data_IF_593753874441
#
_entry.id   IF_593753874441
#
_cell.length_a   1.000
_cell.length_b   1.000
_cell.length_c   1.000
_cell.angle_alpha   90.00
_cell.angle_beta   90.00
_cell.angle_gamma   90.00
#
_symmetry.space_group_name_H-M   'P 1'
#
loop_
_entity.id
_entity.type
_entity.pdbx_description
1 polymer ?
#
# COMPACT_ATOMS: atom_id res chain seq x y z
N UNK A 1 8.40 5.65 4.92
CA UNK A 1 8.54 6.44 5.72
C UNK A 1 8.69 6.06 7.14
N UNK A 2 9.07 6.74 8.20
CA UNK A 2 9.59 6.10 9.45
C UNK A 2 11.28 6.08 9.11
N UNK A 3 11.81 5.32 10.85
CA UNK A 3 13.39 5.53 10.53
C UNK A 3 13.94 4.41 10.16
N UNK A 4 14.85 4.54 8.85
CA UNK A 4 15.63 3.45 8.42
C UNK A 4 16.73 2.62 9.34
N UNK A 5 16.19 1.92 9.76
CA UNK A 5 16.84 1.09 10.93
C UNK A 5 16.45 -0.28 11.19
N UNK A 6 17.33 -1.57 11.39
CA UNK A 6 16.87 -2.60 11.60
C UNK A 6 17.60 -3.69 10.47
N UNK A 7 16.42 -4.66 10.06
CA UNK A 7 16.55 -5.65 8.87
C UNK A 7 15.68 -4.81 7.74
N UNK A 8 16.15 -4.85 6.61
CA UNK A 8 14.91 -4.80 5.28
C UNK A 8 14.24 -5.83 5.36
N UNK A 9 12.79 -5.86 5.19
CA UNK A 9 11.96 -6.74 4.72
C UNK A 9 11.29 -5.94 3.02
N UNK A 10 11.17 -6.88 2.40
CA UNK A 10 11.07 -6.30 1.02
C UNK A 10 9.37 -7.72 0.05
N UNK A 11 8.40 -7.04 0.00
CA UNK A 11 7.22 -7.92 -0.36
C UNK A 11 7.21 -7.40 -2.23
N UNK A 12 8.21 -6.47 -2.31
CA UNK A 12 7.78 -6.26 -3.97
C UNK A 12 7.28 -7.43 -4.98
N UNK A 13 6.10 -6.58 -5.50
CA UNK A 13 5.57 -7.71 -6.98
C UNK A 13 4.31 -8.45 -6.23
N UNK A 14 3.70 -8.39 -4.47
CA UNK A 14 2.62 -8.77 -3.75
C UNK A 14 1.55 -7.73 -3.71
N UNK A 15 0.74 -7.68 -4.97
CA UNK A 15 0.15 -6.76 -5.08
C UNK A 15 -1.61 -6.91 -4.41
N UNK A 16 -1.50 -8.71 -4.60
CA UNK A 16 -2.86 -8.87 -4.17
C UNK A 16 -3.28 -9.20 -2.56
N UNK A 17 -3.71 -8.35 -1.68
CA UNK A 17 -3.87 -8.35 -0.56
C UNK A 17 -5.25 -8.70 -0.57
N UNK A 18 -5.25 -9.59 0.94
CA UNK A 18 -6.38 -10.09 1.65
C UNK A 18 -6.69 -9.68 3.16
N UNK A 19 -5.38 -9.91 3.75
CA UNK A 19 -5.14 -9.16 5.09
C UNK A 19 -4.27 -8.82 5.74
N UNK A 20 -4.62 -7.59 6.29
CA UNK A 20 -3.26 -6.75 7.33
C UNK A 20 -3.69 -7.25 8.44
N UNK A 21 -2.53 -7.51 9.14
CA UNK A 21 -2.17 -8.41 10.74
C UNK A 21 -1.65 -6.94 11.44
N UNK A 22 -1.61 -6.05 12.23
CA UNK A 22 -1.05 -5.46 12.49
C UNK A 22 -0.76 -5.23 14.21
N UNK A 23 -0.44 -5.46 15.01
CA UNK A 23 -0.03 -5.29 16.50
C UNK A 23 0.66 -4.16 16.88
N UNK A 24 0.05 -3.67 17.56
CA UNK A 24 0.53 -2.09 18.47
C UNK A 24 0.25 -1.66 19.21
N UNK A 25 0.75 -0.61 20.15
CA UNK A 25 0.71 0.04 21.02
C UNK A 25 0.93 1.65 21.15
N UNK A 26 1.93 2.00 21.81
CA UNK A 26 2.49 3.32 21.69
C UNK A 26 2.94 3.59 20.14
N UNK A 27 3.65 2.27 19.69
CA UNK A 27 3.92 2.48 18.15
C UNK A 27 3.33 1.70 17.23
N UNK A 28 3.33 0.85 15.99
CA UNK A 28 3.66 0.12 15.41
C UNK A 28 4.24 -0.97 15.52
N UNK A 29 4.06 -2.33 16.52
CA UNK A 29 5.02 -3.33 17.04
C UNK A 29 4.82 -4.06 15.63
N UNK A 30 4.26 -4.53 14.90
CA UNK A 30 4.77 -5.51 13.97
C UNK A 30 3.48 -5.28 12.78
N UNK A 31 3.63 -5.76 11.30
CA UNK A 31 2.99 -5.65 10.38
C UNK A 31 2.75 -6.90 9.76
N UNK A 32 2.04 -7.87 8.95
CA UNK A 32 2.22 -9.20 8.65
C UNK A 32 0.93 -8.73 7.25
N UNK A 33 1.26 -9.58 6.39
CA UNK A 33 0.32 -9.48 5.15
C UNK A 33 -0.44 -11.15 5.04
N UNK A 34 -1.54 -11.61 4.26
CA UNK A 34 -2.22 -12.56 3.85
C UNK A 34 -2.38 -12.10 2.41
N UNK A 35 -2.00 -12.70 1.25
CA UNK A 35 -2.01 -12.51 0.13
C UNK A 35 -2.70 -13.64 -0.66
N UNK A 36 -3.37 -13.08 -1.68
CA UNK A 36 -4.08 -14.13 -2.60
C UNK A 36 -3.01 -14.22 -3.68
N UNK A 37 -2.12 -15.67 -4.01
CA UNK A 37 -1.57 -15.89 -4.89
C UNK A 37 -1.74 -17.11 -5.77
N UNK A 38 -1.85 -17.32 -7.20
CA UNK A 38 -2.43 -18.81 -7.66
C UNK A 38 -3.40 -18.98 -7.50
N UNK A 39 -4.31 -18.08 -6.83
CA UNK A 39 -5.55 -19.13 -6.03
C UNK A 39 -5.14 -19.60 -4.69
N UNK A 40 -4.38 -19.64 -4.22
CA UNK A 40 -4.02 -19.80 -2.47
C UNK A 40 -3.61 -18.64 -2.11
N UNK A 41 -3.83 -19.02 -0.61
CA UNK A 41 -3.89 -17.94 0.68
C UNK A 41 -2.52 -18.08 1.30
N UNK A 42 -1.48 -17.18 1.09
CA UNK A 42 0.08 -17.03 1.17
C UNK A 42 0.18 -15.88 2.22
N UNK A 43 0.51 -16.50 3.39
CA UNK A 43 1.13 -15.27 4.92
C UNK A 43 2.39 -15.18 4.53
N UNK A 44 2.74 -13.71 4.74
CA UNK A 44 3.81 -13.25 4.91
C UNK A 44 4.84 -13.46 6.21
N UNK A 45 6.34 -13.30 6.08
CA UNK A 45 6.44 -13.10 7.53
C UNK A 45 6.06 -12.46 8.22
N UNK A 46 6.04 -11.91 9.48
CA UNK A 46 6.07 -10.88 10.71
C UNK A 46 7.40 -9.85 10.55
N UNK A 47 6.33 -8.53 10.34
CA UNK A 47 7.72 -7.75 10.31
C UNK A 47 7.80 -6.69 11.46
N UNK A 48 8.89 -7.19 12.48
CA UNK A 48 8.58 -6.25 13.82
C UNK A 48 7.98 -7.69 14.61
N UNK A 49 7.46 -6.73 15.75
CA UNK A 49 7.77 -7.96 17.35
C UNK A 49 5.98 -7.71 17.22
N UNK A 50 5.17 -9.25 17.81
CA UNK A 50 3.58 -9.59 18.48
C UNK A 50 3.47 -9.06 19.53
N UNK A 51 4.59 -8.11 20.32
CA UNK A 51 4.78 -7.53 21.77
C UNK A 51 3.69 -6.44 21.91
N UNK A 52 2.76 -6.18 20.94
CA UNK A 52 1.59 -5.10 21.17
C UNK A 52 0.69 -5.44 22.13
N UNK A 53 0.07 -4.48 22.99
CA UNK A 53 -1.12 -5.36 23.45
C UNK A 53 -2.35 -5.55 22.85
N UNK A 54 -2.40 -4.34 21.84
CA UNK A 54 -3.47 -4.31 21.00
C UNK A 54 -2.63 -5.31 19.58
N UNK A 55 -4.08 -5.86 18.87
CA UNK A 55 -4.20 -6.28 17.60
C UNK A 55 -5.01 -6.48 16.70
N UNK A 56 -5.01 -5.63 15.73
CA UNK A 56 -6.46 -5.38 15.04
C UNK A 56 -5.93 -6.25 13.53
N UNK A 57 -6.65 -6.23 12.63
CA UNK A 57 -6.54 -6.87 11.41
C UNK A 57 -7.31 -5.53 9.96
N UNK A 58 -6.84 -5.62 8.54
CA UNK A 58 -8.05 -5.07 7.43
C UNK A 58 -8.14 -6.25 7.00
N UNK A 59 -9.37 -6.27 6.75
CA UNK A 59 -10.03 -7.34 5.80
C UNK A 59 -10.22 -6.41 4.23
N UNK A 60 -9.82 -6.88 3.19
CA UNK A 60 -10.21 -6.47 2.26
C UNK A 60 -11.32 -7.03 1.66
N UNK A 61 -12.11 -6.47 0.99
CA UNK A 61 -13.17 -7.05 0.03
C UNK A 61 -12.51 -7.47 -1.00
N UNK A 62 -11.43 -8.49 -1.14
CA UNK A 62 -10.66 -8.83 -2.35
C UNK A 62 -11.19 -9.52 -3.38
N UNK A 63 -11.62 -9.43 -5.12
CA UNK A 63 -10.58 -8.38 -5.65
C UNK A 63 -11.22 -6.72 -5.69
N UNK A 64 -12.54 -6.56 -5.01
CA UNK A 64 -13.24 -5.47 -5.33
C UNK A 64 -12.45 -4.28 -4.54
N UNK A 65 -12.14 -4.36 -3.59
CA UNK A 65 -11.52 -3.63 -2.33
C UNK A 65 -10.14 -3.46 -2.29
N UNK A 66 -9.17 -2.25 -2.63
CA UNK A 66 -7.69 -2.42 -2.95
C UNK A 66 -7.36 -0.95 -2.22
N UNK A 67 -6.33 -1.11 -1.66
CA UNK A 67 -5.02 0.44 -1.15
C UNK A 67 -5.01 1.20 -2.23
N UNK A 68 -5.81 2.62 -1.58
CA UNK A 68 -5.78 3.74 -2.56
C UNK A 68 -4.30 4.31 -1.75
N UNK A 69 -4.20 4.44 -0.99
CA UNK A 69 -3.32 5.38 0.09
C UNK A 69 -2.69 4.85 1.75
N UNK A 70 -1.98 5.15 1.94
CA UNK A 70 -1.27 5.04 3.14
C UNK A 70 -0.81 6.56 4.15
N UNK A 71 -1.85 6.38 5.03
CA UNK A 71 -0.90 8.05 5.91
C UNK A 71 -0.61 7.58 7.48
N UNK A 72 -0.33 8.35 8.02
CA UNK A 72 -0.07 8.48 9.36
C UNK A 72 1.21 8.97 10.05
N UNK A 73 1.68 9.17 11.19
CA UNK A 73 2.24 9.64 11.84
C UNK A 73 3.25 9.67 12.52
N UNK A 74 5.09 10.04 12.36
CA UNK A 74 5.47 9.79 12.67
C UNK A 74 6.63 10.75 14.03
N UNK A 75 7.14 9.86 15.09
CA UNK A 75 7.34 10.94 16.16
C UNK A 75 8.42 11.97 15.54
N UNK A 76 8.45 13.63 16.28
CA UNK A 76 9.05 14.42 15.71
C UNK A 76 10.42 14.55 15.65
N UNK A 77 11.44 14.13 16.98
CA UNK A 77 12.83 13.71 17.30
C UNK A 77 13.37 12.26 16.28
N UNK A 78 12.83 11.11 17.08
CA UNK A 78 13.53 10.11 16.21
C UNK A 78 12.93 9.50 14.91
N UNK A 79 11.86 9.78 14.68
CA UNK A 79 10.53 9.46 13.01
C UNK A 79 10.56 7.86 13.40
N UNK A 80 10.13 7.97 15.16
CA UNK A 80 9.34 6.27 15.25
C UNK A 80 7.98 6.14 14.27
N UNK A 81 7.44 5.29 14.23
CA UNK A 81 6.23 5.35 13.52
C UNK A 81 5.30 4.75 14.53
N UNK A 82 4.22 6.07 14.66
CA UNK A 82 3.50 6.29 15.64
C UNK A 82 2.18 5.36 15.55
N UNK A 83 1.86 5.84 14.09
CA UNK A 83 0.59 5.76 13.71
C UNK A 83 0.52 5.03 12.21
N UNK A 84 -0.75 3.81 11.68
CA UNK A 84 -0.77 3.98 10.45
C UNK A 84 -2.33 4.01 10.49
N UNK A 85 -2.66 4.41 8.88
CA UNK A 85 -3.81 4.28 8.57
C UNK A 85 -3.91 3.80 6.86
N UNK A 86 -4.84 2.78 7.07
CA UNK A 86 -4.82 2.43 5.32
C UNK A 86 -6.22 2.61 4.63
N UNK A 87 -5.83 3.71 3.45
CA UNK A 87 -7.49 4.36 2.92
C UNK A 87 -7.75 3.27 1.68
N UNK A 88 -8.82 2.67 1.67
CA UNK A 88 -9.13 2.16 0.15
C UNK A 88 -10.41 2.88 -0.36
N UNK A 89 -10.31 2.23 -1.92
CA UNK A 89 -11.68 2.73 -2.28
C UNK A 89 -13.12 2.47 -1.97
N UNK A 90 -12.81 1.82 -0.41
CA UNK A 90 -14.15 1.62 0.35
C UNK A 90 -14.40 2.42 1.04
N UNK A 91 -12.91 2.81 1.85
CA UNK A 91 -13.35 3.85 3.22
C UNK A 91 -11.68 3.50 3.57
N UNK A 92 -11.65 3.92 5.15
CA UNK A 92 -10.25 3.68 6.15
C UNK A 92 -10.15 3.04 7.15
N UNK A 93 -9.22 2.35 7.37
CA UNK A 93 -8.79 1.58 8.59
C UNK A 93 -7.79 1.86 9.33
N UNK A 94 -8.35 2.68 10.76
CA UNK A 94 -7.39 2.51 11.52
C UNK A 94 -7.63 4.59 12.27
N UNK A 95 -6.86 4.70 12.59
CA UNK A 95 -5.24 4.84 12.79
C UNK A 95 -5.22 4.05 14.06
N UNK A 96 -3.96 3.23 13.65
CA UNK A 96 -3.53 1.91 14.84
C UNK A 96 -2.26 2.56 15.43
N UNK A 97 -2.09 2.12 16.21
CA UNK A 97 -1.05 3.06 17.03
C UNK A 97 -1.21 3.93 17.60
N UNK A 98 -0.55 4.56 18.50
CA UNK A 98 -0.75 6.09 19.32
C UNK A 98 -0.52 7.45 18.87
N UNK A 99 -0.65 8.29 18.27
CA UNK A 99 -0.22 9.43 18.03
C UNK A 99 -1.05 10.69 18.21
N UNK A 100 0.22 11.52 18.65
CA UNK A 100 -0.73 13.47 19.28
C UNK A 100 -0.28 14.36 17.77
N UNK A 101 -0.66 15.18 17.71
CA UNK A 101 -0.72 16.53 17.06
C UNK A 101 0.34 16.84 16.50
N UNK A 102 1.26 16.83 17.72
CA UNK A 102 3.10 17.45 17.77
C UNK A 102 3.66 16.39 16.52
N UNK A 103 2.80 15.14 16.47
CA UNK A 103 3.41 14.32 15.77
C UNK A 103 3.67 14.74 14.20
N UNK A 104 4.10 14.30 13.60
CA UNK A 104 4.99 14.73 12.29
C UNK A 104 3.90 13.92 10.97
N UNK A 105 2.90 14.26 10.33
CA UNK A 105 2.84 13.30 9.80
C UNK A 105 2.84 13.12 8.13
N UNK A 106 2.61 11.97 7.33
CA UNK A 106 2.97 11.42 6.22
C UNK A 106 1.96 11.13 5.59
N UNK A 107 2.15 11.01 4.62
CA UNK A 107 0.93 10.23 3.27
C UNK A 107 1.53 10.08 2.18
N UNK A 108 1.15 8.24 1.13
CA UNK A 108 1.83 7.82 0.14
C UNK A 108 0.42 7.72 -0.31
N UNK A 109 0.12 8.51 -1.26
CA UNK A 109 -1.09 8.27 -2.21
C UNK A 109 -0.47 7.15 -3.52
N UNK A 110 -1.49 6.33 -3.36
CA UNK A 110 -1.06 5.25 -5.07
C UNK A 110 -1.82 5.43 -5.90
N UNK A 111 -2.64 6.31 -5.89
CA UNK A 111 -3.31 6.54 -7.30
C UNK A 111 -4.81 6.02 -7.38
N UNK A 112 -5.23 6.55 -8.50
CA UNK A 112 -6.33 5.59 -8.73
C UNK A 112 -5.89 4.67 -9.89
N UNK A 113 -5.87 3.48 -10.41
CA UNK A 113 -6.00 2.22 -10.81
C UNK A 113 -4.71 1.67 -11.40
N UNK A 114 -4.15 0.99 -10.06
CA UNK A 114 -3.15 -0.22 -9.86
C UNK A 114 -1.72 -0.01 -10.05
N UNK A 115 -1.37 1.04 -9.92
CA UNK A 115 0.20 1.22 -9.57
C UNK A 115 0.60 0.51 -8.27
N UNK A 116 0.54 -0.33 -7.37
CA UNK A 116 0.66 -0.25 -6.09
C UNK A 116 1.58 -1.69 -6.67
N UNK A 117 2.84 -1.38 -6.48
CA UNK A 117 3.92 -2.36 -6.72
C UNK A 117 4.19 -3.35 -5.11
N UNK A 118 3.80 -3.78 -4.39
CA UNK A 118 3.66 -4.30 -3.15
C UNK A 118 4.60 -3.36 -2.08
N UNK A 119 5.01 -3.30 -1.08
CA UNK A 119 5.56 -2.74 0.49
C UNK A 119 6.47 -3.48 0.73
N UNK A 120 7.73 -2.20 1.23
CA UNK A 120 8.62 -2.53 1.76
C UNK A 120 9.03 -1.84 3.45
N UNK A 121 10.00 -2.27 3.54
CA UNK A 121 10.31 -1.43 4.90
C UNK A 121 12.06 -1.82 5.80
N UNK A 122 11.56 -1.24 6.96
CA UNK A 122 12.89 -1.83 8.16
C UNK A 122 12.18 -2.34 9.02
N UNK A 123 12.55 -3.22 10.38
CA UNK A 123 11.98 -3.84 11.55
C UNK A 123 13.20 -4.17 12.38
N UNK A 124 13.37 -4.40 13.74
CA UNK A 124 13.82 -4.68 14.40
C UNK A 124 13.37 -5.73 15.35
N UNK A 125 13.86 -6.73 16.19
CA UNK A 125 13.55 -7.41 17.10
C UNK A 125 12.47 -6.89 17.95
N UNK A 126 11.85 -5.45 18.04
CA UNK A 126 11.07 -5.43 18.69
C UNK A 126 10.18 -4.15 18.08
N UNK A 127 10.33 -3.73 17.34
CA UNK A 127 8.90 -2.49 16.39
C UNK A 127 9.41 -2.61 15.19
N UNK A 128 8.52 -2.07 14.12
CA UNK A 128 8.21 -2.05 12.55
C UNK A 128 8.81 -0.28 12.94
N UNK A 129 9.73 -0.63 11.87
CA UNK A 129 10.60 0.97 12.03
C UNK A 129 10.62 1.91 10.87
N UNK A 130 10.14 1.36 9.59
CA UNK A 130 9.78 2.15 8.38
C UNK A 130 8.58 1.30 7.28
N UNK A 131 8.11 2.14 7.17
CA UNK A 131 7.05 1.08 5.94
C UNK A 131 7.07 2.05 4.19
N UNK A 132 7.12 1.63 3.24
CA UNK A 132 7.23 2.17 2.09
C UNK A 132 6.38 1.24 1.08
N UNK A 133 6.55 1.93 0.07
CA UNK A 133 5.55 1.55 -1.28
C UNK A 133 6.21 1.31 -2.52
N UNK A 134 6.33 0.34 -2.99
CA UNK A 134 6.52 0.43 -4.61
C UNK A 134 5.67 0.60 -5.34
N UNK A 135 6.13 1.77 -6.73
CA UNK A 135 4.91 1.98 -7.35
C UNK A 135 5.33 1.11 -8.93
N UNK A 136 4.19 0.46 -9.51
CA UNK A 136 4.69 0.03 -11.13
C UNK A 136 4.86 0.86 -12.16
N UNK A 137 5.35 0.71 -12.69
CA UNK A 137 5.76 1.68 -13.75
C UNK A 137 4.58 1.75 -14.97
N UNK A 138 4.33 2.93 -15.28
CA UNK A 138 3.19 2.91 -16.22
C UNK A 138 3.89 2.62 -17.45
N UNK A 139 3.73 1.73 -18.08
CA UNK A 139 4.52 1.36 -19.60
C UNK A 139 3.58 1.05 -20.33
N UNK A 140 3.75 1.62 -21.56
CA UNK A 140 2.58 2.55 -22.73
C UNK A 140 1.50 1.37 -23.00
N UNK A 141 1.78 0.14 -22.97
CA UNK A 141 1.43 -0.89 -23.35
C UNK A 141 -0.20 -0.95 -22.91
N UNK A 142 -0.87 -0.34 -21.69
CA UNK A 142 -1.72 -0.45 -20.95
C UNK A 142 -2.95 0.80 -21.82
N UNK A 143 -2.55 1.47 -22.19
CA UNK A 143 -3.27 2.65 -23.30
C UNK A 143 -3.28 2.63 -24.62
N UNK A 144 -2.99 1.71 -25.38
CA UNK A 144 -3.21 0.88 -26.27
C UNK A 144 -4.68 0.38 -26.62
N UNK A 145 -5.09 -0.21 -25.62
CA UNK A 145 -6.32 -1.31 -25.67
C UNK A 145 -7.50 -0.21 -25.46
N UNK A 146 -7.47 0.96 -24.80
CA UNK A 146 -8.95 1.74 -24.07
C UNK A 146 -9.01 2.52 -25.36
N UNK A 147 -8.09 2.92 -26.81
CA UNK A 147 -8.53 3.94 -27.93
C UNK A 147 -8.78 3.22 -28.94
N UNK A 148 -9.56 2.52 -29.29
CA UNK A 148 -9.72 1.60 -30.24
C UNK A 148 -11.26 2.41 -31.09
N UNK A 149 -11.62 3.48 -30.79
CA UNK A 149 -12.48 3.89 -31.32
C UNK A 149 -12.20 3.53 -33.03
N UNK A 150 -13.32 3.09 -33.70
CA UNK A 150 -12.93 3.12 -34.90
C UNK A 150 -12.83 4.59 -35.98
N UNK A 151 -11.83 5.05 -36.37
CA UNK A 151 -12.10 6.10 -37.58
C UNK A 151 -12.40 5.47 -38.89
N UNK A 152 -14.09 5.39 -39.12
CA UNK A 152 -14.14 5.44 -40.19
C UNK A 152 -13.61 6.47 -41.21
N UNK A 153 -12.89 6.01 -42.37
CA UNK A 153 -12.47 7.35 -44.23
C UNK A 153 -13.90 7.39 -44.89
N UNK A 154 -14.51 8.27 -44.63
CA UNK A 154 -15.18 9.09 -45.96
C UNK A 154 -14.46 9.25 -46.82
N UNK A 155 -13.75 8.57 -48.04
CA UNK A 155 -13.62 9.00 -49.22
C UNK A 155 -14.38 9.49 -49.88
N UNK A 156 -14.23 10.95 -49.87
CA UNK A 156 -14.95 12.25 -50.91
C UNK A 156 -13.38 12.07 -51.83
N UNK A 157 -14.37 11.86 -53.19
CA UNK A 157 -13.78 11.53 -54.00
C UNK A 157 -14.45 13.08 -55.28
N UNK A 158 -13.25 14.11 -54.99
CA UNK A 158 -13.63 14.86 -56.33
C UNK A 158 -13.28 14.54 -57.73
N UNK A 159 -14.31 14.81 -58.76
CA UNK A 159 -13.99 14.60 -59.73
C UNK A 159 -13.94 15.73 -60.53
N UNK A 160 -12.61 15.91 -61.07
CA UNK A 160 -12.19 17.21 -62.04
C UNK A 160 -13.29 17.23 -63.03
N UNK A 161 -13.74 18.41 -63.45
CA UNK A 161 -13.73 19.12 -64.43
C UNK A 161 -14.37 20.40 -64.40
#
# INVERSE_FOLDING_TARGET
MGRKTGNTWDEKGRINIVYIFIHHAEEIDSIQFLYAEDGELVLSDSYGNKRGKNFDFVKLDYPAEYITSIRGRLHCHDNSLRSITFETNHGEYGPFGKSYSSHKEFALRLGDGGHFGGFHGTADSRRLKSIGVYFEPITSYNLVDNNSVKMETNDEKFDEC
#
